data_IF_500928846958
#
_entry.id   IF_500928846958
#
_cell.length_a   1.000
_cell.length_b   1.000
_cell.length_c   1.000
_cell.angle_alpha   90.00
_cell.angle_beta   90.00
_cell.angle_gamma   90.00
#
_symmetry.space_group_name_H-M   'P 1'
#
loop_
_entity.id
_entity.type
_entity.pdbx_description
1 polymer ?
#
# COMPACT_ATOMS: atom_id res chain seq x y z
N UNK A 1 -6.19 2.82 -31.59
CA UNK A 1 -7.20 2.38 -32.27
C UNK A 1 -7.87 1.28 -31.27
N UNK A 2 -9.37 1.38 -31.22
CA UNK A 2 -9.53 -0.32 -30.56
C UNK A 2 -9.95 -0.74 -32.02
N UNK A 3 -9.14 -2.13 -31.86
CA UNK A 3 -10.08 -3.14 -33.34
C UNK A 3 -10.92 -3.61 -32.31
N UNK A 4 -11.94 -3.86 -32.93
CA UNK A 4 -12.95 -4.37 -32.89
C UNK A 4 -12.79 -6.26 -32.27
N UNK A 5 -13.62 -6.35 -31.27
CA UNK A 5 -13.65 -7.73 -30.41
C UNK A 5 -14.72 -8.19 -31.57
N UNK A 6 -14.66 -9.71 -31.67
CA UNK A 6 -15.83 -10.63 -32.46
C UNK A 6 -16.56 -10.90 -30.93
N UNK A 7 -18.00 -10.03 -30.69
CA UNK A 7 -18.66 -10.46 -29.79
C UNK A 7 -19.81 -11.74 -29.93
N UNK A 8 -19.50 -12.67 -31.28
CA UNK A 8 -20.82 -14.11 -31.29
C UNK A 8 -19.59 -15.15 -31.09
N UNK A 9 -18.27 -14.46 -31.24
CA UNK A 9 -16.72 -15.82 -30.82
C UNK A 9 -16.77 -15.56 -29.60
N UNK A 10 -17.16 -14.13 -28.72
CA UNK A 10 -16.57 -14.74 -27.23
C UNK A 10 -17.94 -15.25 -26.53
N UNK A 11 -19.09 -14.80 -26.95
CA UNK A 11 -20.34 -15.86 -26.40
C UNK A 11 -20.30 -17.05 -26.80
N UNK A 12 -19.49 -17.82 -27.66
CA UNK A 12 -19.96 -18.82 -28.37
C UNK A 12 -18.88 -19.72 -27.21
N UNK A 13 -17.69 -18.84 -27.02
CA UNK A 13 -16.48 -19.42 -25.91
C UNK A 13 -17.46 -19.53 -24.59
N UNK A 14 -18.46 -18.50 -23.86
CA UNK A 14 -18.56 -18.33 -23.16
C UNK A 14 -20.34 -19.25 -22.27
N UNK A 15 -20.47 -19.69 -23.78
CA UNK A 15 -21.65 -20.39 -23.51
C UNK A 15 -21.00 -22.10 -23.00
N UNK A 16 -20.24 -21.91 -23.40
CA UNK A 16 -19.34 -23.45 -22.73
C UNK A 16 -18.99 -23.78 -21.73
N UNK A 17 -18.55 -22.73 -20.72
CA UNK A 17 -17.95 -22.47 -19.43
C UNK A 17 -19.16 -22.26 -18.32
N UNK A 18 -19.18 -22.84 -17.49
CA UNK A 18 -19.55 -23.41 -16.23
C UNK A 18 -19.00 -22.87 -14.80
N UNK A 19 -19.28 -21.78 -14.18
CA UNK A 19 -18.43 -21.44 -12.83
C UNK A 19 -18.75 -19.95 -12.92
N UNK A 20 -18.11 -19.41 -11.69
CA UNK A 20 -17.94 -18.23 -11.88
C UNK A 20 -16.70 -17.91 -11.78
N UNK A 21 -15.90 -17.53 -13.30
CA UNK A 21 -14.99 -17.08 -13.21
C UNK A 21 -15.90 -15.09 -13.87
N UNK A 22 -15.12 -14.56 -12.99
CA UNK A 22 -15.16 -13.23 -12.92
C UNK A 22 -14.13 -12.55 -14.17
N UNK A 23 -14.94 -11.74 -14.73
CA UNK A 23 -13.55 -11.22 -15.61
C UNK A 23 -14.17 -9.55 -15.20
N UNK A 24 -12.96 -8.67 -15.43
CA UNK A 24 -12.85 -7.53 -15.32
C UNK A 24 -13.01 -6.95 -16.54
N UNK A 25 -12.81 -7.28 -17.42
CA UNK A 25 -12.98 -6.22 -19.00
C UNK A 25 -13.52 -7.25 -20.06
N UNK A 26 -13.70 -6.65 -21.15
CA UNK A 26 -13.87 -7.63 -22.73
C UNK A 26 -13.13 -8.08 -23.19
N UNK A 27 -11.93 -7.00 -23.37
CA UNK A 27 -10.76 -7.59 -23.30
C UNK A 27 -9.75 -8.12 -23.02
N UNK A 28 -10.09 -8.79 -21.40
CA UNK A 28 -9.39 -9.90 -20.79
C UNK A 28 -10.09 -10.97 -21.28
N UNK A 29 -11.34 -11.18 -21.92
CA UNK A 29 -12.15 -12.40 -22.45
C UNK A 29 -11.36 -12.89 -23.83
N UNK A 30 -11.32 -11.71 -24.61
CA UNK A 30 -10.87 -11.25 -25.90
C UNK A 30 -9.49 -11.71 -26.17
N UNK A 31 -8.48 -11.74 -25.20
CA UNK A 31 -7.15 -12.53 -24.96
C UNK A 31 -6.23 -11.85 -26.07
N UNK A 32 -6.68 -10.66 -26.86
CA UNK A 32 -5.72 -10.18 -28.22
C UNK A 32 -4.40 -9.81 -27.59
N UNK A 33 -3.53 -10.06 -28.91
CA UNK A 33 -2.31 -9.89 -28.22
C UNK A 33 -1.90 -8.35 -27.82
N UNK A 34 -2.35 -7.58 -28.50
CA UNK A 34 -2.46 -5.74 -27.96
C UNK A 34 -2.60 -6.15 -26.52
N UNK A 35 -3.68 -6.76 -25.81
CA UNK A 35 -3.99 -6.48 -24.84
C UNK A 35 -3.09 -7.53 -23.55
N UNK A 36 -2.55 -8.28 -24.63
CA UNK A 36 -1.30 -9.10 -23.98
C UNK A 36 -0.37 -8.20 -24.00
N UNK A 37 -0.04 -7.35 -24.63
CA UNK A 37 1.30 -7.13 -24.80
C UNK A 37 1.70 -5.48 -23.48
N UNK A 38 -0.11 -5.17 -23.54
CA UNK A 38 -0.31 -4.12 -22.46
C UNK A 38 0.15 -4.52 -21.48
N UNK A 39 -0.78 -5.79 -20.98
CA UNK A 39 -0.22 -6.45 -19.43
C UNK A 39 0.88 -6.43 -19.53
N UNK A 40 2.03 -7.09 -19.98
CA UNK A 40 3.53 -6.93 -19.97
C UNK A 40 4.50 -5.63 -20.06
N UNK A 41 3.65 -4.32 -20.49
CA UNK A 41 4.39 -3.18 -20.27
C UNK A 41 4.07 -2.68 -19.25
N UNK A 42 3.01 -2.57 -18.24
CA UNK A 42 1.95 -1.81 -17.32
C UNK A 42 2.81 -2.20 -15.86
N UNK A 43 3.32 -3.75 -15.48
CA UNK A 43 4.02 -4.47 -14.74
C UNK A 43 5.59 -4.44 -15.14
N UNK A 44 6.60 -4.28 -14.72
CA UNK A 44 7.68 -4.25 -14.94
C UNK A 44 8.48 -5.74 -14.57
N UNK A 45 9.07 -5.83 -15.12
CA UNK A 45 9.46 -7.70 -15.20
C UNK A 45 9.53 -8.32 -13.87
N UNK A 46 9.08 -9.02 -13.56
CA UNK A 46 9.22 -9.40 -12.19
C UNK A 46 8.01 -9.33 -10.86
N UNK A 47 7.23 -8.64 -11.53
CA UNK A 47 6.03 -8.27 -10.31
C UNK A 47 5.23 -9.15 -9.99
N UNK A 48 5.19 -10.71 -10.73
CA UNK A 48 4.55 -11.70 -10.84
C UNK A 48 5.03 -12.38 -9.40
N UNK A 49 6.48 -12.09 -8.91
CA UNK A 49 7.11 -12.82 -7.98
C UNK A 49 7.05 -12.26 -7.17
N UNK A 50 6.52 -11.44 -6.67
CA UNK A 50 6.05 -10.24 -5.53
C UNK A 50 4.79 -10.91 -5.07
N UNK A 51 3.96 -11.65 -5.98
CA UNK A 51 2.34 -12.17 -5.64
C UNK A 51 2.76 -13.80 -5.05
N UNK A 52 3.59 -13.85 -4.97
CA UNK A 52 4.16 -15.48 -4.55
C UNK A 52 3.99 -15.06 -2.86
N UNK A 53 3.46 -16.30 -2.61
CA UNK A 53 3.38 -16.20 -0.87
C UNK A 53 4.89 -15.84 0.03
N UNK A 54 5.59 -16.35 -0.99
CA UNK A 54 7.00 -15.60 -0.44
C UNK A 54 7.46 -14.45 0.01
N UNK A 55 7.55 -14.21 -2.23
CA UNK A 55 7.73 -12.83 -2.31
C UNK A 55 6.95 -11.79 -1.87
N UNK A 56 5.40 -11.94 -1.35
CA UNK A 56 4.76 -10.80 -0.59
C UNK A 56 5.51 -10.72 0.70
N UNK A 57 5.63 -11.54 1.43
CA UNK A 57 6.44 -11.71 2.85
C UNK A 57 7.83 -10.84 2.69
N UNK A 58 8.44 -10.97 2.05
CA UNK A 58 9.87 -11.17 1.94
C UNK A 58 9.63 -9.29 1.61
N UNK A 59 8.81 -8.63 0.89
CA UNK A 59 8.69 -7.34 0.20
C UNK A 59 7.76 -6.36 2.08
N UNK A 60 7.23 -6.95 2.46
CA UNK A 60 6.75 -6.85 3.93
C UNK A 60 7.97 -6.57 4.84
N UNK A 61 9.04 -7.56 4.97
CA UNK A 61 9.66 -7.67 5.51
C UNK A 61 10.57 -6.37 5.29
N UNK A 62 11.10 -6.35 3.83
CA UNK A 62 11.95 -5.34 3.58
C UNK A 62 11.18 -3.67 4.20
N UNK A 63 10.02 -3.64 3.47
CA UNK A 63 9.11 -2.10 4.06
C UNK A 63 9.13 -2.43 5.27
N UNK A 64 9.21 -3.10 6.64
CA UNK A 64 9.11 -3.21 7.71
C UNK A 64 10.69 -2.70 8.13
N UNK A 65 11.19 -3.40 7.53
CA UNK A 65 12.57 -3.19 7.59
C UNK A 65 13.44 -1.18 7.91
N UNK A 66 12.97 -0.98 6.83
CA UNK A 66 13.05 0.34 6.08
C UNK A 66 11.96 1.30 7.12
N UNK A 67 10.95 1.18 7.27
CA UNK A 67 10.12 1.98 8.42
C UNK A 67 10.89 1.53 9.92
N UNK A 68 11.10 0.78 10.01
CA UNK A 68 11.79 0.61 11.48
C UNK A 68 13.43 1.54 11.59
N UNK A 69 14.14 1.46 10.55
CA UNK A 69 14.91 2.20 10.38
C UNK A 69 15.11 3.53 10.30
N UNK A 70 14.10 3.89 9.71
CA UNK A 70 13.60 5.77 9.60
C UNK A 70 12.54 5.94 10.28
N UNK A 71 11.72 5.37 10.75
CA UNK A 71 10.89 5.76 11.87
C UNK A 71 10.50 5.22 13.06
N UNK A 72 11.50 4.61 13.90
CA UNK A 72 11.81 4.12 15.56
C UNK A 72 13.11 5.41 15.84
N UNK A 73 14.15 5.65 14.66
CA UNK A 73 14.91 6.60 15.43
C UNK A 73 14.66 7.68 15.27
N UNK A 74 12.87 8.36 15.40
CA UNK A 74 12.35 9.41 15.00
C UNK A 74 11.57 9.90 16.82
N UNK A 75 11.51 8.59 17.37
CA UNK A 75 11.16 8.59 18.80
C UNK A 75 12.39 9.05 19.41
N UNK A 76 12.63 10.75 19.68
CA UNK A 76 13.91 11.37 20.30
C UNK A 76 12.73 11.66 21.74
N UNK A 77 12.90 10.48 23.07
CA UNK A 77 12.36 11.00 23.83
C UNK A 77 12.91 12.27 24.63
N UNK A 78 11.70 12.78 24.55
CA UNK A 78 11.66 14.74 25.60
C UNK A 78 12.22 14.25 26.58
N UNK A 79 14.02 14.56 26.16
CA UNK A 79 15.25 14.48 27.85
C UNK A 79 14.48 14.93 29.11
N UNK A 80 14.86 14.16 29.79
CA UNK A 80 14.36 14.52 31.22
C UNK A 80 14.97 15.73 32.02
N UNK A 81 13.86 17.30 31.68
CA UNK A 81 14.65 18.11 32.24
C UNK A 81 14.42 18.13 33.63
N UNK A 82 15.13 18.32 34.44
CA UNK A 82 14.81 18.04 35.88
C UNK A 82 13.90 19.39 36.40
N UNK A 83 13.33 19.37 36.46
CA UNK A 83 12.10 20.35 37.46
C UNK A 83 12.39 20.24 38.36
N UNK A 84 12.75 21.22 39.25
CA UNK A 84 13.26 21.23 40.79
C UNK A 84 12.12 22.37 40.89
N UNK A 85 11.34 22.14 42.12
CA UNK A 85 10.47 23.15 42.56
C UNK A 85 11.06 23.91 43.72
N UNK A 86 10.19 25.22 43.96
CA UNK A 86 10.88 26.28 44.90
C UNK A 86 11.00 25.10 46.31
N UNK A 87 11.79 25.48 46.92
CA UNK A 87 12.08 25.07 48.61
C UNK A 87 10.75 25.67 49.32
N UNK A 88 10.64 26.98 48.98
CA UNK A 88 9.19 27.18 49.47
C UNK A 88 8.21 28.39 48.39
N UNK A 89 7.59 27.69 48.79
CA UNK A 89 6.66 28.49 47.16
C UNK A 89 6.32 29.74 47.84
N UNK A 90 5.83 30.76 46.84
CA UNK A 90 5.38 32.13 47.02
C UNK A 90 3.84 31.92 46.91
N UNK A 91 2.71 32.68 47.62
CA UNK A 91 1.35 32.42 47.18
C UNK A 91 0.91 32.99 46.02
N UNK A 92 1.87 33.73 45.64
CA UNK A 92 1.15 34.93 44.58
C UNK A 92 0.92 33.93 42.99
N UNK A 93 1.84 32.91 42.90
CA UNK A 93 2.74 32.59 41.70
C UNK A 93 1.97 31.15 41.51
N UNK A 94 0.96 30.59 41.08
CA UNK A 94 -0.08 29.15 40.51
C UNK A 94 1.05 28.97 39.28
N UNK A 95 1.58 27.67 38.86
CA UNK A 95 2.15 27.22 37.87
C UNK A 95 1.16 26.91 36.67
N UNK A 96 0.83 27.69 35.86
CA UNK A 96 -0.10 27.86 34.36
C UNK A 96 -0.78 28.74 34.09
N UNK A 97 -0.77 29.73 35.34
CA UNK A 97 -1.61 30.60 35.81
C UNK A 97 -1.06 32.20 35.12
N UNK A 98 -1.31 32.88 34.47
CA UNK A 98 -0.79 34.03 33.88
C UNK A 98 -0.74 35.14 34.73
N UNK A 99 0.01 35.82 35.10
CA UNK A 99 0.27 37.10 36.25
C UNK A 99 -0.12 38.44 35.32
N UNK A 100 -1.21 38.85 35.14
CA UNK A 100 -1.74 40.30 34.76
C UNK A 100 -2.07 40.80 36.04
#
# INVERSE_FOLDING_TARGET
MRKNFNLPEIRKRLAGTNGQKYWRSLEEIAETDEFKDFLHHEFPQGADQWLSPIGRRNFLKLMGASLALGGLAACNPQQAEKIVPYVKAPEAIIPGQPMY
#
